data_IF_071746895207
#
_entry.id   IF_071746895207
#
_cell.length_a   1.000
_cell.length_b   1.000
_cell.length_c   1.000
_cell.angle_alpha   90.00
_cell.angle_beta   90.00
_cell.angle_gamma   90.00
#
_symmetry.space_group_name_H-M   'P 1'
#
loop_
_entity.id
_entity.type
_entity.pdbx_description
1 polymer ?
#
# COMPACT_ATOMS: atom_id res chain seq x y z
N UNK A 1 3.72 -9.00 -22.37
CA UNK A 1 4.31 -8.80 -20.95
C UNK A 1 4.21 -7.57 -20.63
N UNK A 2 3.01 -7.02 -20.15
CA UNK A 2 2.71 -5.70 -19.14
C UNK A 2 3.94 -5.48 -18.46
N UNK A 3 4.73 -4.74 -18.65
CA UNK A 3 5.39 -3.73 -17.50
C UNK A 3 4.66 -2.82 -16.73
N UNK A 4 3.91 -4.02 -15.86
CA UNK A 4 3.85 -3.18 -14.98
C UNK A 4 4.14 -1.88 -13.84
N UNK A 5 4.54 -0.83 -14.59
CA UNK A 5 5.59 0.39 -13.81
C UNK A 5 4.98 0.60 -12.27
N UNK A 6 5.36 -0.24 -11.59
CA UNK A 6 4.67 -0.55 -10.17
C UNK A 6 6.21 0.08 -9.39
N UNK A 7 5.69 1.15 -8.22
CA UNK A 7 6.21 1.96 -6.86
C UNK A 7 6.60 0.26 -6.58
N UNK A 8 8.20 0.64 -5.42
CA UNK A 8 9.01 -0.09 -4.48
C UNK A 8 8.07 0.75 -3.13
N UNK A 9 7.87 0.11 -2.35
CA UNK A 9 7.28 0.78 -1.03
C UNK A 9 7.84 0.21 0.14
N UNK A 10 8.10 0.61 1.24
CA UNK A 10 8.55 0.20 2.41
C UNK A 10 7.10 0.22 3.51
N UNK A 11 6.86 -1.33 4.32
CA UNK A 11 5.23 -1.58 4.58
C UNK A 11 5.48 -0.89 5.88
N UNK A 12 4.84 0.05 6.11
CA UNK A 12 4.17 0.63 7.93
C UNK A 12 3.14 0.05 8.30
N UNK A 13 2.59 -0.09 9.82
CA UNK A 13 1.42 -0.34 10.37
C UNK A 13 0.67 0.79 9.67
N UNK A 14 -1.12 0.55 9.49
CA UNK A 14 -1.64 1.41 9.03
C UNK A 14 -2.20 1.76 10.82
N UNK A 15 -2.92 2.93 10.81
CA UNK A 15 -3.56 3.47 11.95
C UNK A 15 -4.45 2.70 12.64
N UNK A 16 -4.99 2.50 13.60
CA UNK A 16 -6.40 2.11 14.73
C UNK A 16 -7.43 1.87 13.77
N UNK A 17 -8.09 3.13 13.08
CA UNK A 17 -9.44 2.88 12.23
C UNK A 17 -9.29 2.39 11.13
N UNK A 18 -8.29 1.89 10.40
CA UNK A 18 -8.05 1.37 9.20
C UNK A 18 -7.72 -0.06 9.82
N UNK A 19 -7.62 -0.57 10.67
CA UNK A 19 -7.66 -2.22 10.90
C UNK A 19 -9.08 -2.85 9.86
N UNK A 20 -8.43 -3.90 9.37
CA UNK A 20 -9.87 -4.40 8.97
C UNK A 20 -10.48 -4.20 7.64
N UNK A 21 -9.86 -3.07 7.27
CA UNK A 21 -11.06 -2.26 5.96
C UNK A 21 -10.32 -2.77 4.99
N UNK A 22 -8.57 -3.42 4.73
CA UNK A 22 -8.12 -3.89 3.44
C UNK A 22 -8.01 -2.07 2.62
N UNK A 23 -7.27 -1.07 3.55
CA UNK A 23 -6.68 -0.08 3.00
C UNK A 23 -5.46 0.48 2.79
N UNK A 24 -5.11 0.68 1.76
CA UNK A 24 -3.61 1.50 1.57
C UNK A 24 -3.64 2.83 1.67
N UNK A 25 -3.07 3.17 2.96
CA UNK A 25 -2.47 4.83 2.72
C UNK A 25 -0.94 5.05 1.72
N UNK A 26 -1.30 5.52 0.71
CA UNK A 26 -0.20 6.31 -0.02
C UNK A 26 0.11 7.38 0.04
N UNK A 27 1.52 8.48 0.27
CA UNK A 27 1.95 9.38 0.08
C UNK A 27 0.83 9.94 -1.45
N UNK A 28 0.91 11.07 -1.09
CA UNK A 28 0.68 12.24 -3.16
C UNK A 28 1.65 11.44 -3.90
N UNK A 29 2.77 11.83 -3.60
CA UNK A 29 4.19 11.17 -4.50
C UNK A 29 3.80 10.13 -5.36
N UNK A 30 3.99 9.01 -4.65
CA UNK A 30 3.30 7.35 -4.93
C UNK A 30 2.05 7.07 -5.89
N UNK A 31 1.09 8.04 -5.58
CA UNK A 31 -0.32 8.19 -5.95
C UNK A 31 -0.04 8.50 -7.57
N UNK A 32 0.50 9.83 -7.31
CA UNK A 32 1.11 10.47 -8.45
C UNK A 32 1.81 9.75 -9.88
N UNK A 33 2.82 9.06 -8.82
CA UNK A 33 3.17 8.32 -10.09
C UNK A 33 2.58 7.33 -10.50
N UNK A 34 2.20 6.48 -9.85
CA UNK A 34 1.10 5.32 -10.09
C UNK A 34 -0.41 5.81 -10.73
N UNK A 35 -0.53 7.22 -10.85
CA UNK A 35 -1.56 7.60 -11.48
C UNK A 35 -3.09 7.35 -10.66
N UNK A 36 -2.79 6.98 -9.21
CA UNK A 36 -4.16 6.57 -8.57
C UNK A 36 -5.00 7.55 -8.27
N UNK A 37 -6.22 7.03 -7.94
CA UNK A 37 -7.00 8.28 -7.53
C UNK A 37 -7.29 7.48 -5.82
N UNK A 38 -7.96 8.37 -4.87
CA UNK A 38 -8.56 7.70 -3.97
C UNK A 38 -9.78 6.87 -4.06
N UNK A 39 -9.82 5.40 -3.41
CA UNK A 39 -10.90 4.73 -3.78
C UNK A 39 -10.63 3.36 -4.88
N UNK A 40 -9.45 3.76 -5.69
CA UNK A 40 -9.28 3.06 -6.35
C UNK A 40 -8.40 1.56 -5.50
N UNK A 41 -8.53 0.46 -6.74
CA UNK A 41 -8.24 -1.13 -6.10
C UNK A 41 -6.25 -0.79 -6.52
N UNK A 42 -5.76 -2.04 -5.58
CA UNK A 42 -4.70 -1.57 -5.98
C UNK A 42 -4.12 -3.50 -5.48
N UNK A 43 -3.19 -3.54 -7.03
CA UNK A 43 -2.44 -5.26 -6.32
C UNK A 43 -1.28 -5.13 -5.28
N UNK A 44 -1.10 -5.50 -4.43
CA UNK A 44 0.43 -5.15 -3.90
C UNK A 44 1.01 -6.63 -3.43
N UNK A 45 2.50 -6.28 -4.21
CA UNK A 45 3.04 -7.47 -4.28
C UNK A 45 4.40 -7.51 -3.36
N UNK A 46 3.84 -8.73 -2.00
CA UNK A 46 4.87 -9.13 -1.25
C UNK A 46 5.20 -10.83 -1.76
N UNK A 47 5.60 -11.34 -0.51
CA UNK A 47 5.43 -12.82 -0.86
C UNK A 47 4.80 -13.32 -1.76
N UNK A 48 3.44 -12.98 -1.41
CA UNK A 48 2.37 -13.25 -1.88
C UNK A 48 1.28 -12.23 -2.52
N UNK A 49 0.28 -12.04 -3.48
CA UNK A 49 -0.37 -11.09 -3.94
C UNK A 49 -1.42 -10.83 -3.05
N UNK A 50 -1.50 -9.37 -2.96
CA UNK A 50 -3.06 -9.03 -1.98
C UNK A 50 -3.41 -7.66 -2.42
N UNK A 51 -5.32 -7.79 -1.92
CA UNK A 51 -5.93 -6.17 -2.99
C UNK A 51 -6.06 -5.39 -1.61
N UNK A 52 -6.00 -4.15 -2.18
CA UNK A 52 -6.08 -3.37 -0.86
C UNK A 52 -6.48 -2.27 -1.97
N UNK A 53 -7.67 -0.84 -1.21
CA UNK A 53 -8.23 0.19 -1.89
C UNK A 53 -7.28 1.08 -1.39
N UNK A 54 -7.25 2.14 -2.20
CA UNK A 54 -6.69 3.29 -2.32
C UNK A 54 -6.71 4.67 -1.40
N UNK A 55 -5.93 4.80 -0.04
CA UNK A 55 -6.50 6.45 0.56
C UNK A 55 -5.60 7.16 0.43
N UNK A 56 -5.89 8.70 0.47
CA UNK A 56 -5.13 9.50 1.05
C UNK A 56 -3.83 8.81 2.17
N UNK A 57 -2.76 9.32 2.04
CA UNK A 57 -1.79 8.88 3.29
C UNK A 57 -1.70 10.14 4.60
N UNK A 58 -2.07 11.18 4.02
CA UNK A 58 -1.56 12.78 4.87
C UNK A 58 -0.56 12.81 5.09
N UNK A 59 -0.39 12.99 6.79
CA UNK A 59 1.02 13.33 6.92
C UNK A 59 1.85 12.29 7.83
N UNK A 60 1.20 10.86 7.78
CA UNK A 60 1.34 9.65 8.20
C UNK A 60 1.95 8.95 7.30
N UNK A 61 1.24 8.73 6.09
CA UNK A 61 2.13 8.11 4.97
C UNK A 61 3.54 9.20 4.44
N UNK A 62 4.73 9.16 4.78
CA UNK A 62 6.28 9.42 4.41
C UNK A 62 6.14 9.09 2.99
N UNK A 63 6.90 9.77 2.35
CA UNK A 63 7.32 9.04 0.91
C UNK A 63 7.80 8.33 0.90
N UNK A 64 7.59 7.46 0.14
CA UNK A 64 8.38 5.50 -0.14
C UNK A 64 7.73 4.73 0.83
N UNK A 65 6.52 4.85 0.83
CA UNK A 65 6.00 4.27 2.54
C UNK A 65 4.63 4.07 2.36
N UNK A 66 3.78 2.44 2.67
CA UNK A 66 2.63 2.28 2.57
C UNK A 66 2.15 1.84 3.97
N UNK A 67 1.06 2.48 3.92
CA UNK A 67 0.79 1.90 5.21
C UNK A 67 -0.66 1.26 5.13
N UNK A 68 -0.69 -0.39 5.85
CA UNK A 68 -1.50 -1.46 5.52
C UNK A 68 -1.70 -1.92 6.53
N UNK A 69 -3.18 -2.44 6.95
CA UNK A 69 -3.53 -3.15 8.63
C UNK A 69 -2.85 -4.45 8.25
N UNK A 70 -3.06 -4.97 9.86
CA UNK A 70 -2.36 -6.55 10.06
C UNK A 70 -2.63 -7.58 8.99
N UNK A 71 -3.99 -7.31 8.42
CA UNK A 71 -4.76 -8.55 7.83
C UNK A 71 -4.29 -8.38 6.45
N UNK A 72 -3.85 -7.36 5.81
CA UNK A 72 -3.32 -6.95 4.49
C UNK A 72 -2.26 -7.46 4.20
N UNK A 73 -1.34 -6.97 5.31
CA UNK A 73 0.27 -7.15 5.55
C UNK A 73 0.53 -8.69 5.43
N UNK A 74 -0.83 -9.63 6.28
CA UNK A 74 -0.86 -11.24 6.57
C UNK A 74 -1.44 -11.78 5.31
N UNK A 75 -1.84 -11.57 4.22
CA UNK A 75 -2.71 -11.59 3.09
C UNK A 75 -1.15 -11.64 2.02
N UNK A 76 -0.42 -10.28 2.35
CA UNK A 76 0.53 -10.26 1.43
C UNK A 76 1.89 -11.12 1.36
N UNK A 77 2.01 -11.72 2.93
CA UNK A 77 2.90 -11.97 3.41
C UNK A 77 4.21 -11.51 4.02
N UNK A 78 4.20 -10.15 4.42
CA UNK A 78 5.14 -9.28 4.70
C UNK A 78 4.76 -8.52 5.91
N UNK A 79 5.70 -8.29 6.74
CA UNK A 79 5.58 -7.13 7.69
C UNK A 79 6.46 -5.95 7.81
N UNK A 80 6.07 -5.07 9.04
CA UNK A 80 6.50 -3.87 9.20
C UNK A 80 7.94 -3.64 8.77
N UNK A 81 8.21 -2.87 7.83
CA UNK A 81 9.81 -3.00 7.43
C UNK A 81 10.27 -3.05 5.96
N UNK A 82 9.09 -4.25 5.64
CA UNK A 82 9.50 -5.07 4.43
C UNK A 82 9.03 -3.85 3.35
N UNK A 83 9.44 -4.56 1.67
CA UNK A 83 9.41 -3.63 0.66
C UNK A 83 8.31 -4.41 0.18
N UNK A 84 7.22 -3.92 -0.68
CA UNK A 84 6.59 -4.03 -1.62
C UNK A 84 6.14 -3.52 -2.50
N UNK A 85 5.83 -3.99 -3.83
CA UNK A 85 5.33 -3.32 -5.27
C UNK A 85 4.29 -3.10 -5.10
N UNK A 86 3.74 -2.06 -5.37
CA UNK A 86 2.47 -1.32 -5.84
C UNK A 86 2.25 -0.87 -7.47
#
# INVERSE_FOLDING_TARGET
MNETTGVTLTVRAAEKRDAGRGIARLPETARKRLGLLSGDTIRIEGERAAVAKVWPGGADARDGTVLIDADTRANAGVKVGDSVTV
#
